data_IF_454582475185
#
_entry.id   IF_454582475185
#
_cell.length_a   1.000
_cell.length_b   1.000
_cell.length_c   1.000
_cell.angle_alpha   90.00
_cell.angle_beta   90.00
_cell.angle_gamma   90.00
#
_symmetry.space_group_name_H-M   'P 1'
#
loop_
_entity.id
_entity.type
_entity.pdbx_description
1 polymer ?
#
# COMPACT_ATOMS: atom_id res chain seq x y z
N UNK A 1 11.62 8.36 -2.32
CA UNK A 1 11.39 7.60 -3.87
C UNK A 1 11.87 6.63 -3.58
N UNK A 2 11.85 5.18 -3.70
CA UNK A 2 12.77 4.37 -4.46
C UNK A 2 12.78 3.80 -5.80
N UNK A 3 13.89 3.41 -6.45
CA UNK A 3 14.25 3.16 -7.50
C UNK A 3 13.04 2.95 -8.51
N UNK A 4 12.03 1.86 -7.89
CA UNK A 4 11.14 1.83 -8.84
C UNK A 4 10.07 2.94 -9.29
N UNK A 5 9.90 3.44 -7.92
CA UNK A 5 9.22 4.51 -8.21
C UNK A 5 9.79 5.83 -8.92
N UNK A 6 10.81 6.14 -8.82
CA UNK A 6 11.25 6.65 -10.20
C UNK A 6 11.58 6.34 -11.43
N UNK A 7 11.49 4.59 -11.59
CA UNK A 7 11.17 4.07 -13.05
C UNK A 7 9.95 4.36 -13.19
N UNK A 8 8.71 4.42 -12.80
CA UNK A 8 7.34 4.51 -12.97
C UNK A 8 7.28 5.98 -13.18
N UNK A 9 7.65 6.88 -12.24
CA UNK A 9 7.42 8.01 -13.04
C UNK A 9 8.42 8.62 -14.34
N UNK A 10 9.24 8.31 -14.57
CA UNK A 10 9.85 8.64 -16.05
C UNK A 10 8.87 7.95 -17.36
N UNK A 11 8.46 6.50 -16.52
CA UNK A 11 7.32 6.05 -17.43
C UNK A 11 6.35 7.17 -18.01
N UNK A 12 5.48 7.50 -16.72
CA UNK A 12 4.70 8.41 -16.94
C UNK A 12 5.14 9.57 -18.14
N UNK A 13 5.64 10.11 -17.21
CA UNK A 13 6.52 11.43 -18.22
C UNK A 13 6.40 11.06 -20.02
N UNK A 14 6.92 9.95 -20.27
CA UNK A 14 7.21 9.39 -21.65
C UNK A 14 5.74 9.43 -22.54
N UNK A 15 5.25 8.78 -21.58
CA UNK A 15 3.30 8.30 -21.74
C UNK A 15 2.72 10.00 -22.09
N UNK A 16 3.08 10.66 -21.77
CA UNK A 16 2.19 12.29 -21.42
C UNK A 16 2.69 12.59 -22.78
N UNK A 17 4.09 12.57 -23.20
CA UNK A 17 5.08 13.67 -24.26
C UNK A 17 4.35 12.63 -25.30
N UNK A 18 4.40 11.25 -25.39
CA UNK A 18 3.70 10.52 -26.22
C UNK A 18 2.65 11.33 -26.95
N UNK A 19 1.62 11.37 -25.97
CA UNK A 19 0.16 11.70 -26.30
C UNK A 19 0.16 13.03 -27.02
N UNK A 20 0.74 13.84 -26.49
CA UNK A 20 1.30 15.69 -26.81
C UNK A 20 2.08 15.64 -28.53
N UNK A 21 2.38 14.37 -29.30
CA UNK A 21 2.86 14.36 -30.07
C UNK A 21 2.07 13.94 -31.29
N UNK A 22 0.86 12.77 -30.24
CA UNK A 22 0.00 12.59 -31.38
C UNK A 22 -1.27 13.46 -31.60
N UNK A 23 -1.33 14.28 -30.12
CA UNK A 23 -2.11 15.27 -30.21
C UNK A 23 -1.52 15.99 -32.02
N UNK A 24 -0.51 16.21 -31.61
CA UNK A 24 0.31 17.10 -32.99
C UNK A 24 -0.03 17.06 -34.51
N UNK A 25 0.53 15.52 -34.28
CA UNK A 25 0.59 14.99 -35.73
C UNK A 25 -0.99 14.94 -36.20
N UNK A 26 -1.77 14.47 -35.26
CA UNK A 26 -3.71 14.49 -35.62
C UNK A 26 -3.28 15.70 -36.48
N UNK A 27 -3.54 16.86 -35.50
CA UNK A 27 -3.68 18.17 -36.53
C UNK A 27 -3.14 18.21 -37.96
N UNK A 28 -1.46 17.96 -37.92
CA UNK A 28 -1.26 18.20 -38.46
C UNK A 28 -1.30 17.19 -40.03
N UNK A 29 -2.34 16.02 -39.53
CA UNK A 29 -2.70 14.86 -40.45
C UNK A 29 -4.17 15.69 -41.02
N UNK A 30 -4.85 16.25 -40.39
CA UNK A 30 -6.26 16.43 -40.92
C UNK A 30 -6.02 18.27 -41.46
N UNK A 31 -4.43 18.75 -41.58
CA UNK A 31 -4.25 19.87 -42.91
C UNK A 31 -4.02 19.02 -43.48
N UNK A 32 -3.60 18.11 -44.31
CA UNK A 32 -2.97 17.73 -45.59
C UNK A 32 -3.97 16.52 -45.86
N UNK A 33 -4.89 15.52 -45.43
CA UNK A 33 -5.53 14.55 -46.25
C UNK A 33 -6.88 14.94 -47.24
N UNK A 34 -7.10 14.57 -48.35
CA UNK A 34 -8.29 14.70 -49.43
C UNK A 34 -9.05 13.49 -48.32
N UNK A 35 -10.12 13.16 -48.49
CA UNK A 35 -11.69 12.36 -47.93
C UNK A 35 -11.38 11.28 -48.36
N UNK A 36 -10.56 10.48 -49.44
CA UNK A 36 -10.91 8.38 -49.43
C UNK A 36 -10.29 7.50 -48.81
N UNK A 37 -9.21 8.45 -47.66
CA UNK A 37 -8.56 6.96 -46.67
C UNK A 37 -8.79 7.21 -45.66
N UNK A 38 -9.47 8.18 -44.95
CA UNK A 38 -10.19 8.43 -43.47
C UNK A 38 -10.43 7.67 -42.73
N UNK A 39 -11.38 6.66 -43.23
CA UNK A 39 -12.12 5.36 -42.25
C UNK A 39 -11.22 4.66 -41.36
N UNK A 40 -10.62 3.91 -42.09
CA UNK A 40 -9.53 2.92 -41.68
C UNK A 40 -8.51 3.60 -40.86
N UNK A 41 -8.29 4.91 -40.67
CA UNK A 41 -7.18 5.32 -39.87
C UNK A 41 -7.86 5.75 -38.73
N UNK A 42 -8.89 6.25 -38.62
CA UNK A 42 -10.11 6.69 -37.58
C UNK A 42 -10.03 5.57 -36.61
N UNK A 43 -10.67 5.03 -37.44
CA UNK A 43 -10.81 3.19 -36.15
C UNK A 43 -9.50 2.74 -35.33
N UNK A 44 -8.41 3.11 -36.37
CA UNK A 44 -6.87 2.87 -35.55
C UNK A 44 -6.73 3.44 -34.47
N UNK A 45 -7.15 4.84 -35.01
CA UNK A 45 -6.83 6.18 -33.86
C UNK A 45 -7.82 5.68 -32.80
N UNK A 46 -9.01 5.18 -32.75
CA UNK A 46 -9.95 5.03 -31.76
C UNK A 46 -9.29 3.75 -30.90
N UNK A 47 -9.05 3.02 -31.45
CA UNK A 47 -8.56 1.57 -30.84
C UNK A 47 -7.49 2.00 -29.64
N UNK A 48 -6.47 2.48 -30.60
CA UNK A 48 -5.46 2.93 -29.76
C UNK A 48 -5.82 4.61 -28.46
N UNK A 49 -6.53 5.18 -29.03
CA UNK A 49 -6.88 6.09 -27.78
C UNK A 49 -7.65 4.94 -26.49
N UNK A 50 -8.24 4.38 -26.91
CA UNK A 50 -8.73 3.29 -25.63
C UNK A 50 -7.90 2.68 -25.16
N UNK A 51 -6.91 1.95 -25.59
CA UNK A 51 -5.70 1.33 -24.97
C UNK A 51 -4.94 2.39 -24.26
N UNK A 52 -4.93 3.21 -24.92
CA UNK A 52 -4.11 4.25 -24.09
C UNK A 52 -4.60 4.74 -22.60
N UNK A 53 -6.22 5.12 -22.84
CA UNK A 53 -6.68 5.46 -21.67
C UNK A 53 -6.33 4.19 -20.70
N UNK A 54 -6.95 2.89 -20.71
CA UNK A 54 -7.06 1.52 -20.16
C UNK A 54 -5.32 1.57 -19.16
N UNK A 55 -4.03 1.83 -20.15
CA UNK A 55 -3.10 1.73 -19.76
C UNK A 55 -3.35 2.71 -18.19
N UNK A 56 -3.65 4.23 -19.05
CA UNK A 56 -3.17 5.68 -17.63
C UNK A 56 -4.15 4.60 -16.22
N UNK A 57 -5.10 4.24 -16.96
CA UNK A 57 -5.99 4.28 -15.58
C UNK A 57 -5.59 2.96 -14.71
N UNK A 58 -4.85 2.01 -15.51
CA UNK A 58 -4.25 0.65 -14.80
C UNK A 58 -2.59 0.89 -14.15
N UNK A 59 -1.86 2.46 -14.48
CA UNK A 59 -0.41 2.93 -13.62
C UNK A 59 -1.26 4.28 -12.66
N UNK A 60 -2.26 4.58 -12.57
CA UNK A 60 -2.55 5.01 -11.52
C UNK A 60 -3.24 4.56 -10.91
N UNK A 61 -4.09 3.50 -11.00
CA UNK A 61 -4.57 2.35 -9.84
C UNK A 61 -2.99 1.95 -8.98
N UNK A 62 -1.93 1.58 -10.01
CA UNK A 62 -0.78 0.60 -9.23
C UNK A 62 -0.31 1.99 -8.41
N UNK A 63 -0.27 3.08 -8.64
CA UNK A 63 0.37 4.65 -7.96
C UNK A 63 -0.14 4.63 -6.63
N UNK A 64 -1.42 4.42 -6.59
CA UNK A 64 -2.38 4.63 -6.00
C UNK A 64 -2.05 2.93 -4.94
N UNK A 65 -1.81 2.19 -5.27
CA UNK A 65 -1.92 0.97 -4.26
C UNK A 65 -0.29 1.26 -3.62
N UNK A 66 0.60 1.57 -4.53
CA UNK A 66 1.71 1.82 -4.18
C UNK A 66 2.37 3.02 -3.15
N UNK A 67 1.55 3.73 -3.05
CA UNK A 67 1.56 4.93 -2.22
C UNK A 67 0.51 4.71 -0.47
N UNK A 68 -0.25 3.66 -1.04
CA UNK A 68 -0.50 2.93 0.26
C UNK A 68 0.16 2.18 1.16
N UNK A 69 0.99 1.06 0.23
CA UNK A 69 2.11 0.21 0.66
C UNK A 69 3.18 1.19 1.37
N UNK A 70 3.86 2.14 0.31
CA UNK A 70 4.66 2.70 1.42
C UNK A 70 4.19 3.56 2.88
N UNK A 71 3.09 4.09 2.63
CA UNK A 71 2.25 4.63 4.28
C UNK A 71 2.42 3.55 5.07
N UNK A 72 2.03 2.14 4.67
CA UNK A 72 2.09 1.08 5.39
C UNK A 72 3.64 0.88 6.34
N UNK A 73 4.50 0.95 5.30
CA UNK A 73 6.12 0.46 5.67
C UNK A 73 6.84 1.87 6.27
N UNK A 74 6.23 3.31 6.34
CA UNK A 74 6.67 3.94 7.31
C UNK A 74 6.07 4.28 8.27
N UNK A 75 5.03 3.32 8.68
CA UNK A 75 4.76 3.52 9.83
C UNK A 75 5.70 2.34 11.09
N UNK A 76 5.87 1.84 10.27
CA UNK A 76 7.27 0.44 11.12
C UNK A 76 8.56 1.21 11.78
N UNK A 77 8.53 2.32 11.60
CA UNK A 77 10.55 2.56 12.02
C UNK A 77 10.74 3.65 13.16
N UNK A 78 9.80 3.74 13.96
CA UNK A 78 9.92 4.40 14.89
C UNK A 78 9.36 3.28 16.33
N UNK A 79 10.08 3.50 17.18
CA UNK A 79 9.40 3.11 18.69
C UNK A 79 8.09 3.25 18.82
N UNK A 80 7.03 2.12 18.60
CA UNK A 80 5.54 2.80 18.38
C UNK A 80 5.04 3.68 19.83
N UNK A 81 4.69 4.43 19.49
CA UNK A 81 3.89 5.32 20.50
C UNK A 81 2.31 5.28 20.61
N UNK A 82 1.51 4.77 21.69
CA UNK A 82 0.20 4.22 21.45
C UNK A 82 -0.53 4.31 20.10
N UNK A 83 -0.78 5.80 19.70
CA UNK A 83 -1.28 6.38 18.43
C UNK A 83 -1.03 5.32 17.28
N UNK A 84 0.31 4.69 17.39
CA UNK A 84 1.36 4.31 16.27
C UNK A 84 1.01 2.87 16.16
N UNK A 85 0.74 1.87 18.01
CA UNK A 85 0.53 0.64 17.84
C UNK A 85 -0.72 0.37 17.42
N UNK A 86 -1.78 1.12 17.74
CA UNK A 86 -2.81 1.18 16.87
C UNK A 86 -3.41 1.00 15.20
N UNK A 87 -2.57 2.20 14.72
CA UNK A 87 -2.24 2.32 13.17
C UNK A 87 -1.47 1.02 12.50
N UNK A 88 -0.56 0.87 13.46
CA UNK A 88 -0.01 -0.52 13.02
C UNK A 88 -0.56 -1.92 13.01
N UNK A 89 -1.51 -2.23 13.85
CA UNK A 89 -2.82 -3.01 13.71
C UNK A 89 -3.77 -2.99 12.68
N UNK A 90 -4.08 -1.87 12.21
CA UNK A 90 -5.41 -1.81 11.32
C UNK A 90 -4.34 -1.83 10.03
N UNK A 91 -3.23 -1.20 10.01
CA UNK A 91 -2.96 -1.46 8.45
C UNK A 91 -2.51 -3.37 8.52
N UNK A 92 -1.85 -4.06 9.32
CA UNK A 92 -1.83 -5.37 8.89
C UNK A 92 -3.14 -5.76 8.89
N UNK A 93 -4.63 -5.93 9.85
CA UNK A 93 -5.63 -6.36 9.04
C UNK A 93 -5.94 -5.80 7.92
N UNK A 94 -5.62 -4.70 7.47
CA UNK A 94 -6.16 -4.10 6.01
C UNK A 94 -5.51 -5.02 5.14
N UNK A 95 -4.12 -5.32 5.33
CA UNK A 95 -3.27 -5.68 4.76
C UNK A 95 -3.79 -7.51 4.12
N UNK A 96 -3.89 -8.09 5.47
CA UNK A 96 -4.89 -9.53 5.81
C UNK A 96 -5.75 -9.86 4.58
N UNK A 97 -6.76 -8.75 4.88
CA UNK A 97 -8.12 -8.84 4.19
C UNK A 97 -7.63 -8.40 2.33
N UNK A 98 -6.65 -7.70 2.36
CA UNK A 98 -6.45 -7.23 0.98
C UNK A 98 -5.41 -8.84 0.51
N UNK A 99 -4.82 -9.66 0.95
CA UNK A 99 -4.38 -10.72 0.59
C UNK A 99 -5.48 -11.76 0.55
N UNK A 100 -6.61 -12.20 1.61
CA UNK A 100 -7.59 -12.90 1.43
C UNK A 100 -8.11 -12.54 0.13
N UNK A 101 -8.22 -11.53 -0.28
CA UNK A 101 -9.41 -10.87 -1.06
C UNK A 101 -8.89 -11.26 -2.85
N UNK A 102 -7.46 -11.14 -2.58
CA UNK A 102 -6.56 -11.76 -3.66
C UNK A 102 -6.13 -13.65 -3.58
N UNK A 103 -7.25 -14.06 -3.25
CA UNK A 103 -7.01 -15.73 -2.91
C UNK A 103 -5.32 -16.07 -2.34
N UNK A 104 -4.70 -15.49 -1.74
CA UNK A 104 -3.45 -15.60 -1.37
C UNK A 104 -3.28 -15.95 0.45
N UNK A 105 -3.78 -16.83 0.94
CA UNK A 105 -4.21 -17.48 2.37
C UNK A 105 -2.74 -17.39 2.74
N UNK A 106 -2.87 -16.63 4.37
CA UNK A 106 -2.03 -16.63 5.08
C UNK A 106 -2.04 -17.94 6.23
N UNK A 107 -1.07 -18.52 5.94
CA UNK A 107 -0.09 -19.67 6.61
C UNK A 107 0.41 -19.27 8.26
N UNK A 108 0.13 -20.54 8.90
CA UNK A 108 0.90 -20.46 10.23
C UNK A 108 2.07 -19.97 10.30
N UNK A 109 2.98 -20.62 9.14
CA UNK A 109 4.45 -19.64 9.14
C UNK A 109 4.52 -18.47 8.69
N UNK A 110 3.74 -17.73 7.76
CA UNK A 110 3.62 -16.57 7.49
C UNK A 110 2.97 -15.95 8.59
N UNK A 111 2.26 -15.90 9.47
CA UNK A 111 2.09 -15.70 10.43
C UNK A 111 3.28 -16.05 11.77
N UNK A 112 4.02 -16.61 12.42
CA UNK A 112 5.22 -16.78 12.81
C UNK A 112 5.87 -15.61 12.25
N UNK A 113 6.12 -15.63 10.50
CA UNK A 113 6.90 -14.19 9.95
C UNK A 113 6.53 -12.65 11.21
N UNK A 114 4.98 -12.65 10.79
CA UNK A 114 4.38 -11.53 11.03
C UNK A 114 4.48 -11.01 12.46
N UNK A 115 4.56 -11.86 13.53
CA UNK A 115 4.65 -12.17 15.15
C UNK A 115 6.51 -11.38 15.00
N UNK A 116 7.07 -11.91 14.84
CA UNK A 116 8.58 -11.58 14.50
C UNK A 116 9.13 -10.86 14.34
N UNK A 117 8.78 -9.77 12.97
CA UNK A 117 8.66 -8.76 12.45
C UNK A 117 8.28 -7.61 13.51
N UNK A 118 7.01 -7.81 14.41
CA UNK A 118 6.34 -6.82 14.74
C UNK A 118 6.80 -6.32 16.46
N UNK A 119 7.40 -8.09 16.78
CA UNK A 119 7.70 -7.53 18.42
C UNK A 119 9.15 -7.04 17.99
N UNK A 120 9.95 -7.24 16.86
CA UNK A 120 11.25 -6.14 16.87
C UNK A 120 10.91 -4.58 16.77
N UNK A 121 9.61 -4.54 16.27
CA UNK A 121 8.99 -3.13 16.31
C UNK A 121 8.73 -2.47 17.35
N UNK A 122 7.91 -3.14 18.73
CA UNK A 122 7.60 -3.14 19.80
C UNK A 122 8.71 -2.45 20.81
N UNK A 123 7.94 -1.12 21.50
CA UNK A 123 9.04 -1.11 22.54
C UNK A 123 9.68 -1.99 23.84
N UNK A 124 10.58 -1.43 23.97
CA UNK A 124 11.28 -2.62 24.94
C UNK A 124 9.97 -2.83 26.34
N UNK A 125 9.70 -1.74 26.71
CA UNK A 125 8.29 -2.41 27.72
C UNK A 125 7.10 -3.20 27.42
N UNK A 126 6.50 -3.00 25.65
CA UNK A 126 5.73 -3.86 24.88
C UNK A 126 6.09 -5.23 24.99
N UNK A 127 7.34 -5.20 24.66
CA UNK A 127 8.06 -6.27 24.19
C UNK A 127 8.50 -7.68 25.21
N UNK A 128 8.91 -7.12 26.34
CA UNK A 128 9.01 -7.83 27.58
C UNK A 128 7.88 -8.05 28.11
N UNK A 129 6.55 -7.49 27.85
CA UNK A 129 5.49 -7.96 28.72
C UNK A 129 4.81 -8.97 27.83
N UNK A 130 4.94 -9.22 26.54
CA UNK A 130 4.47 -9.86 25.88
C UNK A 130 5.67 -11.39 25.93
N UNK A 131 6.96 -11.24 25.86
CA UNK A 131 7.54 -12.31 26.29
C UNK A 131 7.36 -13.05 27.57
N UNK A 132 6.84 -11.92 28.84
CA UNK A 132 6.89 -12.77 29.43
C UNK A 132 4.97 -13.30 30.14
N UNK A 133 4.01 -12.88 29.01
CA UNK A 133 2.93 -13.73 28.64
C UNK A 133 2.73 -14.70 28.24
N UNK A 134 3.74 -14.90 27.61
CA UNK A 134 4.68 -16.84 26.79
C UNK A 134 4.79 -17.54 27.85
N UNK A 135 3.77 -18.28 28.75
CA UNK A 135 3.89 -19.36 29.37
C UNK A 135 4.31 -20.69 29.06
N UNK A 136 4.13 -20.84 27.30
CA UNK A 136 4.36 -22.30 26.88
C UNK A 136 5.48 -22.40 26.07
N UNK A 137 5.94 -23.33 25.78
CA UNK A 137 7.38 -23.19 24.73
C UNK A 137 6.75 -24.02 23.69
N UNK A 138 5.32 -23.90 23.62
CA UNK A 138 4.74 -23.37 22.03
C UNK A 138 4.90 -22.76 21.43
N UNK A 139 4.85 -22.70 20.09
CA UNK A 139 4.71 -21.37 19.29
C UNK A 139 3.27 -20.31 19.40
N UNK A 140 3.75 -19.30 19.39
CA UNK A 140 2.83 -18.24 19.74
C UNK A 140 1.65 -18.59 18.46
N UNK A 141 0.30 -18.20 18.54
CA UNK A 141 -1.08 -18.30 18.24
C UNK A 141 -1.17 -16.97 17.53
N UNK A 142 -1.46 -16.52 16.18
CA UNK A 142 -2.02 -15.06 15.79
C UNK A 142 -2.94 -14.57 16.21
N UNK A 143 -4.19 -15.15 16.72
CA UNK A 143 -4.65 -14.68 17.54
C UNK A 143 -4.47 -14.42 18.90
N UNK A 144 -3.33 -15.05 19.50
CA UNK A 144 -3.33 -15.01 20.80
C UNK A 144 -2.21 -13.42 21.08
N UNK A 145 -1.39 -13.25 19.87
CA UNK A 145 -0.67 -12.25 19.65
C UNK A 145 -1.15 -10.59 19.15
N UNK A 146 -2.56 -10.71 18.51
CA UNK A 146 -3.44 -10.09 18.18
C UNK A 146 -3.97 -9.25 19.39
N UNK A 147 -4.50 -10.32 20.42
CA UNK A 147 -5.30 -9.95 21.65
C UNK A 147 -4.43 -8.89 22.47
N UNK A 148 -3.02 -9.87 22.54
CA UNK A 148 -2.45 -9.11 23.11
C UNK A 148 -1.98 -7.82 23.04
N UNK A 149 -1.78 -7.41 21.66
CA UNK A 149 -1.36 -6.09 21.22
C UNK A 149 -2.62 -5.10 21.68
N UNK A 150 -3.98 -5.38 21.04
CA UNK A 150 -5.20 -4.47 21.25
C UNK A 150 -5.26 -4.46 22.96
N UNK A 151 -4.99 -5.25 23.66
CA UNK A 151 -4.92 -5.02 25.47
C UNK A 151 -4.32 -3.89 25.74
N UNK A 152 -2.85 -4.25 25.18
CA UNK A 152 -1.51 -3.28 25.38
C UNK A 152 -2.22 -1.86 25.03
N UNK A 153 -2.58 -1.47 23.43
CA UNK A 153 -2.82 -0.06 23.37
C UNK A 153 -4.51 -0.12 23.83
N UNK A 154 -5.04 -0.46 23.70
CA UNK A 154 -5.87 0.53 24.93
C UNK A 154 -5.66 0.65 26.52
N UNK A 155 -4.32 -0.20 27.37
CA UNK A 155 -4.07 0.29 28.56
C UNK A 155 -2.83 1.38 28.56
N UNK A 156 -2.57 1.86 27.09
CA UNK A 156 -1.40 3.12 26.73
C UNK A 156 -2.67 4.11 26.28
N UNK A 157 -4.07 3.75 25.87
CA UNK A 157 -4.96 5.06 25.91
C UNK A 157 -5.34 5.61 27.31
N UNK A 158 -5.61 4.41 28.16
CA UNK A 158 -6.12 4.55 29.17
C UNK A 158 -4.85 5.83 29.81
N UNK A 159 -3.98 5.15 29.92
CA UNK A 159 -2.75 6.19 30.95
C UNK A 159 -2.54 7.62 30.04
N UNK A 160 -2.39 7.53 28.66
CA UNK A 160 -2.55 8.68 28.07
C UNK A 160 -3.27 9.84 28.64
N UNK A 161 -5.00 9.33 28.51
CA UNK A 161 -5.96 9.97 28.93
C UNK A 161 -5.88 10.61 30.96
N UNK A 162 -5.70 9.68 31.23
CA UNK A 162 -5.52 10.34 32.95
C UNK A 162 -4.13 11.29 33.35
N UNK A 163 -3.36 11.26 32.37
CA UNK A 163 -2.41 12.36 32.23
C UNK A 163 -2.70 13.76 31.75
N UNK A 164 -3.76 13.80 31.20
CA UNK A 164 -4.26 14.51 30.46
C UNK A 164 -5.17 15.55 31.50
N UNK A 165 -6.16 14.81 32.57
CA UNK A 165 -7.00 15.58 33.31
C UNK A 165 -6.63 15.85 34.57
N UNK A 166 -4.66 15.06 34.61
CA UNK A 166 -4.17 16.05 35.97
C UNK A 166 -3.36 17.32 35.86
N UNK A 167 -3.77 18.16 34.32
CA UNK A 167 -2.93 19.03 33.76
C UNK A 167 -3.95 20.20 33.16
#
# INVERSE_FOLDING_TARGET
MCAEQLLLQSKLDKVSEMYSSMEALKIEYYEVVEDEQLPNLELILEEMEDDLEEIKVGIQTLLLKHDDISKNVSICNTALSNNGLRNLIDVINKNLRGLKLMDLETNELTHQFLINIIIRKLDIESRKLYEMSLTSTELPKWEMFLEFLQNRTQILEHLHGEFRDLH
#
